data_IF_364074845172
#
_entry.id   IF_364074845172
#
_cell.length_a   1.000
_cell.length_b   1.000
_cell.length_c   1.000
_cell.angle_alpha   90.00
_cell.angle_beta   90.00
_cell.angle_gamma   90.00
#
_symmetry.space_group_name_H-M   'P 1'
#
loop_
_entity.id
_entity.type
_entity.pdbx_description
1 polymer ?
#
# COMPACT_ATOMS: atom_id res chain seq x y z
N UNK A 1 -3.20 1.05 27.07
CA UNK A 1 -4.11 1.01 26.91
C UNK A 1 -4.96 2.31 25.97
N UNK A 2 -4.98 2.64 24.67
CA UNK A 2 -5.49 3.42 24.02
C UNK A 2 -6.55 2.59 23.02
N UNK A 3 -7.62 2.74 23.42
CA UNK A 3 -8.78 1.96 21.86
C UNK A 3 -8.77 2.97 20.44
N UNK A 4 -8.56 4.20 20.87
CA UNK A 4 -8.36 5.38 19.61
C UNK A 4 -7.21 4.75 18.71
N UNK A 5 -6.47 4.39 19.60
CA UNK A 5 -4.87 3.82 18.36
C UNK A 5 -5.32 2.28 17.76
N UNK A 6 -6.50 1.72 18.48
CA UNK A 6 -6.76 0.25 17.70
C UNK A 6 -7.53 0.69 16.52
N UNK A 7 -8.59 1.36 16.90
CA UNK A 7 -9.48 2.04 15.78
C UNK A 7 -8.87 2.80 14.28
N UNK A 8 -7.91 3.78 14.76
CA UNK A 8 -7.37 4.28 13.95
C UNK A 8 -6.42 3.27 12.61
N UNK A 9 -6.01 2.46 13.24
CA UNK A 9 -4.97 1.29 12.59
C UNK A 9 -5.90 0.49 11.80
N UNK A 10 -7.56 -0.04 12.09
CA UNK A 10 -8.42 -0.88 11.37
C UNK A 10 -8.37 -0.02 10.40
N UNK A 11 -8.92 1.95 10.89
CA UNK A 11 -9.27 2.47 9.88
C UNK A 11 -8.38 2.39 8.55
N UNK A 12 -6.95 2.73 8.84
CA UNK A 12 -5.91 2.91 7.80
C UNK A 12 -5.70 1.05 7.43
N UNK A 13 -5.71 0.35 7.84
CA UNK A 13 -5.47 -1.00 7.08
C UNK A 13 -7.10 -0.87 6.26
N UNK A 14 -8.14 -0.87 6.93
CA UNK A 14 -9.22 -0.79 5.48
C UNK A 14 -9.31 -0.41 4.44
N UNK A 15 -8.61 1.07 4.48
CA UNK A 15 -8.39 1.99 3.20
C UNK A 15 -7.34 1.40 2.34
N UNK A 16 -6.58 1.05 2.92
CA UNK A 16 -5.64 0.38 2.51
C UNK A 16 -5.26 -0.88 1.47
N UNK A 17 -5.85 -1.55 2.29
CA UNK A 17 -6.76 -3.24 1.46
C UNK A 17 -7.58 -2.65 0.06
N UNK A 18 -8.94 -2.01 1.01
CA UNK A 18 -9.57 -1.87 -0.38
C UNK A 18 -8.92 -0.68 -1.69
N UNK A 19 -8.09 -0.18 -1.18
CA UNK A 19 -7.39 0.61 -2.66
C UNK A 19 -7.08 -0.75 -3.29
N UNK A 20 -5.93 -1.81 -2.82
CA UNK A 20 -5.48 -2.64 -3.46
C UNK A 20 -5.80 -3.63 -3.83
N UNK A 21 -7.50 -3.63 -3.53
CA UNK A 21 -8.23 -4.44 -4.34
C UNK A 21 -9.05 -3.93 -5.26
N UNK A 22 -9.01 -2.47 -5.23
CA UNK A 22 -9.56 -1.73 -6.58
C UNK A 22 -8.87 -1.57 -7.36
N UNK A 23 -7.51 -1.42 -7.77
CA UNK A 23 -6.44 -1.90 -8.07
C UNK A 23 -6.33 -3.13 -8.92
N UNK A 24 -6.30 -4.43 -8.15
CA UNK A 24 -6.22 -5.53 -8.37
C UNK A 24 -7.60 -5.59 -9.51
N UNK A 25 -8.99 -5.00 -9.56
CA UNK A 25 -10.07 -5.34 -10.13
C UNK A 25 -9.71 -4.35 -11.80
N UNK A 26 -9.13 -3.17 -11.34
CA UNK A 26 -9.19 -2.67 -13.10
C UNK A 26 -8.29 -3.36 -13.54
N UNK A 27 -7.10 -3.54 -13.19
CA UNK A 27 -6.25 -4.69 -13.72
C UNK A 27 -6.29 -6.18 -14.03
N UNK A 28 -7.64 -6.67 -13.87
CA UNK A 28 -8.39 -7.68 -14.06
C UNK A 28 -7.38 -9.06 -13.64
N UNK A 29 -6.12 -8.82 -12.73
CA UNK A 29 -5.05 -9.50 -12.17
C UNK A 29 -4.65 -10.07 -10.90
N UNK A 30 -5.09 -11.57 -10.95
CA UNK A 30 -5.17 -12.26 -9.61
C UNK A 30 -3.66 -13.09 -9.34
N UNK A 31 -3.24 -13.04 -10.51
CA UNK A 31 -1.73 -13.52 -10.43
C UNK A 31 -0.23 -13.05 -10.54
N UNK A 32 0.68 -13.07 -10.07
CA UNK A 32 2.00 -12.19 -10.00
C UNK A 32 2.39 -11.85 -11.34
N UNK A 33 2.42 -12.87 -12.84
CA UNK A 33 2.72 -12.63 -13.55
C UNK A 33 2.41 -11.98 -14.43
N UNK A 34 0.42 -12.38 -14.21
CA UNK A 34 -0.47 -10.98 -14.74
C UNK A 34 -0.03 -9.72 -14.61
N UNK A 35 0.12 -9.63 -12.76
CA UNK A 35 0.32 -8.37 -12.59
C UNK A 35 1.59 -7.47 -13.07
N UNK A 36 2.49 -8.42 -13.16
CA UNK A 36 3.92 -7.86 -13.83
C UNK A 36 3.71 -7.19 -15.12
N UNK A 37 2.51 -7.59 -15.89
CA UNK A 37 2.60 -7.36 -17.33
C UNK A 37 1.48 -6.04 -17.21
N UNK A 38 0.77 -5.59 -16.44
CA UNK A 38 0.28 -4.57 -16.05
C UNK A 38 0.90 -2.69 -16.46
N UNK A 39 2.37 -2.96 -16.12
CA UNK A 39 2.88 -1.77 -16.40
C UNK A 39 3.11 -1.29 -17.74
N UNK A 40 3.21 -2.35 -18.61
CA UNK A 40 2.91 -2.29 -20.35
C UNK A 40 1.98 -2.01 -20.77
N UNK A 41 0.56 -1.83 -20.14
CA UNK A 41 -0.61 -1.65 -20.23
C UNK A 41 -1.30 0.24 -19.64
N UNK A 42 -0.76 0.46 -18.53
CA UNK A 42 -1.26 1.35 -17.83
C UNK A 42 -0.26 1.76 -16.40
N UNK A 43 1.05 2.62 -16.99
CA UNK A 43 2.32 2.57 -16.33
C UNK A 43 1.60 3.37 -15.27
N UNK A 44 0.79 4.29 -15.65
CA UNK A 44 0.13 5.49 -13.75
C UNK A 44 -0.18 4.55 -13.34
N UNK A 45 -1.13 3.56 -13.22
CA UNK A 45 -1.85 2.47 -12.05
C UNK A 45 -0.92 1.60 -11.85
N UNK A 46 0.23 1.15 -12.52
CA UNK A 46 1.01 0.64 -12.01
C UNK A 46 2.18 0.73 -10.73
N UNK A 47 2.59 2.39 -11.42
CA UNK A 47 3.15 3.28 -10.46
C UNK A 47 2.50 3.66 -9.01
N UNK A 48 0.98 3.89 -9.14
CA UNK A 48 0.15 4.20 -7.82
C UNK A 48 0.40 2.28 -7.19
N UNK A 49 0.09 1.56 -7.70
CA UNK A 49 0.02 0.36 -7.00
C UNK A 49 1.54 -0.12 -6.33
N UNK A 50 2.63 0.31 -6.68
CA UNK A 50 3.80 0.21 -6.44
C UNK A 50 3.66 1.34 -5.22
N UNK A 51 3.33 2.34 -4.98
CA UNK A 51 3.12 3.13 -3.84
C UNK A 51 2.60 2.90 -2.65
N UNK A 52 1.43 2.22 -2.96
CA UNK A 52 -0.09 1.79 -2.20
C UNK A 52 0.75 0.28 -1.29
N UNK A 53 1.58 -0.46 -2.29
CA UNK A 53 2.18 -1.81 -1.74
C UNK A 53 3.69 -1.41 -0.64
N UNK A 54 3.78 -0.25 -0.97
CA UNK A 54 4.67 -0.16 -0.12
C UNK A 54 4.34 0.69 1.26
N UNK A 55 2.90 1.19 1.18
CA UNK A 55 2.30 1.92 2.48
C UNK A 55 2.09 0.84 2.90
N UNK A 56 1.50 -0.26 2.47
CA UNK A 56 1.24 -1.60 3.06
C UNK A 56 2.37 -2.45 4.21
N UNK A 57 3.93 -2.12 3.47
CA UNK A 57 4.80 -2.69 4.48
C UNK A 57 4.89 -1.43 5.66
N UNK A 58 4.71 -0.31 5.07
CA UNK A 58 4.52 0.93 6.23
C UNK A 58 6.07 1.91 6.43
N UNK A 59 6.52 1.72 5.26
CA UNK A 59 7.40 2.98 5.23
C UNK A 59 7.26 4.21 5.08
N UNK A 60 8.16 5.22 5.86
CA UNK A 60 8.32 5.87 7.02
C UNK A 60 7.87 7.35 5.43
N UNK A 61 7.82 7.48 4.31
CA UNK A 61 6.73 8.85 3.82
C UNK A 61 5.49 8.02 3.11
N UNK A 62 4.92 6.80 3.85
CA UNK A 62 3.70 6.56 3.90
C UNK A 62 2.72 6.51 4.71
N UNK A 63 1.20 6.34 4.23
CA UNK A 63 0.41 6.18 5.12
C UNK A 63 0.32 5.43 6.21
N UNK A 64 0.70 3.87 5.84
CA UNK A 64 0.79 3.18 6.98
C UNK A 64 1.94 2.81 7.43
N UNK A 65 2.82 3.21 7.84
CA UNK A 65 3.44 3.97 8.80
C UNK A 65 3.48 4.39 9.89
N UNK A 66 2.19 5.06 10.32
CA UNK A 66 1.69 6.25 10.71
C UNK A 66 1.24 5.37 11.85
N UNK A 67 0.64 4.07 12.08
CA UNK A 67 -0.45 3.23 12.99
C UNK A 67 0.52 2.28 13.65
N UNK A 68 1.67 1.69 12.98
CA UNK A 68 2.83 0.71 13.57
C UNK A 68 3.48 1.80 14.68
N UNK A 69 4.11 3.34 14.17
CA UNK A 69 4.83 4.23 14.54
C UNK A 69 4.04 4.65 15.92
N UNK A 70 3.20 4.84 16.24
CA UNK A 70 2.06 5.11 17.04
C UNK A 70 1.93 4.09 18.24
N UNK A 71 1.72 2.79 17.85
CA UNK A 71 1.74 1.63 18.48
C UNK A 71 2.88 1.65 19.10
N UNK A 72 3.77 1.45 18.67
CA UNK A 72 5.61 1.29 19.19
C UNK A 72 6.06 2.42 19.99
N UNK A 73 4.94 3.80 20.00
CA UNK A 73 5.14 4.94 20.52
C UNK A 73 4.74 4.76 22.58
N UNK A 74 3.41 4.26 22.06
CA UNK A 74 3.00 3.65 23.32
C UNK A 74 3.11 2.77 23.40
N UNK A 75 3.65 1.39 23.31
CA UNK A 75 4.56 0.70 23.72
C UNK A 75 5.64 0.79 24.77
N UNK A 76 6.31 1.66 24.30
CA UNK A 76 7.69 2.08 24.86
C UNK A 76 7.56 2.89 26.41
N UNK A 77 6.55 3.73 25.79
CA UNK A 77 5.99 4.42 27.05
C UNK A 77 5.30 3.35 28.44
N UNK A 78 4.42 2.41 27.97
CA UNK A 78 4.39 1.45 28.91
C UNK A 78 5.77 0.73 29.23
N UNK A 79 6.69 0.93 29.22
CA UNK A 79 8.16 0.15 29.03
C UNK A 79 8.16 -1.16 28.40
N UNK A 80 7.26 -1.24 27.61
CA UNK A 80 7.71 -3.23 26.92
C UNK A 80 8.80 -2.95 25.81
N UNK A 81 9.67 -2.53 26.22
CA UNK A 81 11.01 -2.45 25.38
C UNK A 81 10.97 -3.65 24.26
N UNK A 82 11.48 -5.03 24.80
CA UNK A 82 11.88 -5.99 24.09
C UNK A 82 10.30 -6.71 23.24
N UNK A 83 9.05 -6.52 23.68
CA UNK A 83 7.85 -6.72 23.02
C UNK A 83 7.82 -5.87 21.81
N UNK A 84 8.18 -4.40 21.64
CA UNK A 84 8.03 -3.71 20.84
C UNK A 84 9.19 -4.14 19.34
N UNK A 85 10.64 -4.15 19.77
CA UNK A 85 11.71 -4.51 19.15
C UNK A 85 10.89 -5.47 18.29
N UNK A 86 10.84 -7.26 18.77
CA UNK A 86 9.95 -8.08 18.00
C UNK A 86 8.93 -7.54 17.32
N UNK A 87 7.80 -6.94 17.60
CA UNK A 87 6.63 -6.69 16.72
C UNK A 87 7.33 -5.62 15.47
N UNK A 88 7.90 -4.92 15.80
CA UNK A 88 9.24 -4.05 14.67
C UNK A 88 10.09 -4.82 13.49
N UNK A 89 10.63 -6.21 14.29
CA UNK A 89 11.63 -6.93 13.23
C UNK A 89 10.44 -7.82 12.35
N UNK A 90 9.13 -8.32 13.24
CA UNK A 90 7.77 -9.52 12.20
C UNK A 90 7.46 -8.31 11.05
N UNK A 91 7.80 -6.90 11.54
CA UNK A 91 7.29 -6.50 10.34
C UNK A 91 7.53 -6.07 8.98
N UNK A 92 9.22 -6.18 9.25
CA UNK A 92 10.04 -6.22 7.82
C UNK A 92 10.03 -7.34 7.37
N UNK A 93 9.32 -8.77 7.69
CA UNK A 93 9.57 -9.85 7.26
C UNK A 93 8.05 -9.62 6.01
N UNK A 94 7.30 -9.13 6.65
CA UNK A 94 5.82 -8.61 5.55
C UNK A 94 6.24 -7.60 4.51
N UNK A 95 7.05 -6.36 4.57
CA UNK A 95 7.95 -5.56 4.24
C UNK A 95 8.66 -6.04 3.26
N UNK A 96 9.31 -6.95 3.52
CA UNK A 96 10.22 -8.21 2.22
C UNK A 96 9.17 -8.78 0.88
N UNK A 97 7.85 -9.02 1.79
CA UNK A 97 7.21 -9.35 0.67
C UNK A 97 6.55 -8.60 -0.70
N UNK A 98 6.18 -7.78 0.38
CA UNK A 98 5.64 -6.44 -0.46
C UNK A 98 6.64 -5.49 -1.36
N UNK A 99 7.77 -5.78 -0.92
CA UNK A 99 9.02 -5.13 -1.88
C UNK A 99 9.10 -6.11 -3.33
N UNK A 100 9.07 -7.39 -2.82
CA UNK A 100 9.52 -8.20 -4.05
C UNK A 100 8.42 -8.44 -5.28
N UNK A 101 6.81 -7.80 -4.35
CA UNK A 101 5.99 -7.90 -5.32
C UNK A 101 5.95 -6.64 -6.44
N UNK A 102 6.20 -5.22 -5.65
CA UNK A 102 6.40 -4.17 -6.36
C UNK A 102 7.90 -3.89 -7.61
N UNK A 103 8.68 -4.49 -6.99
CA UNK A 103 9.93 -5.43 -8.40
C UNK A 103 9.45 -6.08 -9.59
N UNK A 104 8.70 -6.92 -8.88
CA UNK A 104 7.83 -7.32 -10.14
C UNK A 104 6.98 -6.62 -10.83
N UNK A 105 6.49 -5.72 -10.56
CA UNK A 105 5.23 -4.58 -10.86
C UNK A 105 5.81 -4.04 -11.48
N UNK A 106 6.95 -2.68 -11.55
CA UNK A 106 7.37 -1.64 -11.83
C UNK A 106 8.42 -1.78 -11.96
N UNK A 107 9.70 -1.94 -11.33
CA UNK A 107 11.09 -1.75 -11.92
C UNK A 107 11.62 -2.92 -12.51
N UNK A 108 10.87 -4.10 -12.73
CA UNK A 108 11.58 -4.90 -14.04
C UNK A 108 10.61 -5.00 -14.96
N UNK A 109 10.67 -5.01 -16.50
CA UNK A 109 10.00 -4.77 -17.84
C UNK A 109 9.56 -6.65 -17.93
N UNK A 110 8.84 -7.21 -17.43
CA UNK A 110 8.69 -8.87 -18.06
C UNK A 110 8.18 -8.59 -19.23
N UNK A 111 8.54 -10.21 -20.15
CA UNK A 111 8.18 -10.46 -21.69
C UNK A 111 6.65 -10.44 -21.71
N UNK A 112 6.76 -9.13 -22.94
CA UNK A 112 5.17 -8.62 -23.60
C UNK A 112 4.63 -9.91 -24.15
N UNK A 113 3.18 -9.95 -24.34
CA UNK A 113 2.93 -11.42 -25.28
C UNK A 113 2.20 -9.88 -26.41
N UNK A 114 2.26 -10.62 -27.32
CA UNK A 114 2.16 -10.14 -28.74
C UNK A 114 0.81 -9.14 -28.95
N UNK A 115 -0.49 -9.85 -27.74
CA UNK A 115 -1.68 -8.79 -28.24
C UNK A 115 -1.45 -7.75 -27.80
N UNK A 116 -0.64 -6.74 -26.90
CA UNK A 116 -0.34 -5.72 -26.04
C UNK A 116 -0.70 -4.36 -26.88
N UNK A 117 -0.24 -4.59 -28.16
CA UNK A 117 -0.35 -3.23 -28.90
C UNK A 117 -2.11 -3.23 -29.21
N UNK A 118 -3.12 -3.95 -29.06
CA UNK A 118 -4.54 -3.65 -29.10
C UNK A 118 -5.01 -3.37 -28.45
N UNK A 119 -4.57 -3.34 -26.68
CA UNK A 119 -4.88 -2.68 -25.68
C UNK A 119 -4.48 -1.13 -25.30
N UNK A 120 -3.47 -0.69 -26.29
CA UNK A 120 -3.32 0.79 -26.27
C UNK A 120 -4.11 1.49 -27.06
N UNK A 121 -4.93 0.82 -27.86
CA UNK A 121 -6.08 1.73 -28.72
C UNK A 121 -7.78 1.78 -27.68
N UNK A 122 -7.78 0.62 -26.84
CA UNK A 122 -9.13 0.72 -25.88
C UNK A 122 -8.85 1.91 -24.79
N UNK A 123 -10.00 2.32 -24.61
CA UNK A 123 -10.09 3.32 -23.70
C UNK A 123 -10.87 2.96 -22.65
N UNK A 124 -10.42 2.79 -21.20
CA UNK A 124 -10.16 2.55 -19.85
C UNK A 124 -11.54 3.20 -19.55
N UNK A 125 -12.77 2.73 -18.90
CA UNK A 125 -13.43 2.99 -17.97
C UNK A 125 -12.99 2.82 -16.62
N UNK A 126 -12.82 3.90 -16.08
CA UNK A 126 -11.61 3.99 -14.84
C UNK A 126 -12.48 4.37 -13.77
N UNK A 127 -13.24 3.46 -12.47
CA UNK A 127 -13.62 4.22 -11.41
C UNK A 127 -13.28 5.34 -10.18
N UNK A 128 -14.21 5.69 -10.67
CA UNK A 128 -14.09 7.52 -10.09
C UNK A 128 -13.66 7.27 -8.54
N UNK A 129 -14.15 6.10 -7.83
CA UNK A 129 -13.47 6.37 -6.62
C UNK A 129 -11.68 5.94 -6.30
N UNK A 130 -11.18 5.18 -7.46
CA UNK A 130 -9.55 4.80 -7.19
C UNK A 130 -8.93 6.01 -7.24
N UNK A 131 -8.68 7.38 -7.78
CA UNK A 131 -8.05 8.10 -7.35
C UNK A 131 -7.95 8.99 -5.79
N UNK A 132 -9.11 9.36 -5.30
CA UNK A 132 -9.45 9.64 -3.54
C UNK A 132 -8.81 8.48 -3.21
N UNK A 133 -8.96 6.93 -2.92
CA UNK A 133 -8.09 6.06 -2.40
C UNK A 133 -6.79 5.96 -2.06
N UNK A 134 -6.28 6.53 -3.82
CA UNK A 134 -4.73 6.34 -3.85
C UNK A 134 -4.16 7.49 -3.43
N UNK A 135 -4.76 8.36 -3.12
CA UNK A 135 -4.29 10.06 -2.41
C UNK A 135 -3.90 10.19 -1.03
N UNK A 136 -5.33 9.22 -0.48
CA UNK A 136 -5.72 9.09 0.81
C UNK A 136 -4.28 7.62 1.65
N UNK A 137 -4.16 7.32 0.42
CA UNK A 137 -3.05 5.85 1.27
C UNK A 137 -1.56 7.27 1.26
N UNK A 138 -1.50 7.42 0.42
CA UNK A 138 -0.05 8.58 0.08
C UNK A 138 -0.12 9.44 1.07
N UNK A 139 -0.93 10.53 1.39
CA UNK A 139 -0.93 11.92 1.69
C UNK A 139 -1.35 11.96 3.21
N UNK A 140 -1.87 11.00 3.88
CA UNK A 140 -2.03 11.29 5.35
C UNK A 140 -1.23 11.38 6.07
N UNK A 141 0.24 10.94 6.21
CA UNK A 141 1.31 11.25 7.13
C UNK A 141 1.21 13.09 7.83
N UNK A 142 0.84 14.18 6.71
CA UNK A 142 1.19 15.56 7.23
C UNK A 142 0.11 15.66 7.99
N UNK A 143 -0.71 14.84 7.58
CA UNK A 143 -2.34 15.07 8.95
C UNK A 143 -2.16 14.28 10.44
N UNK A 144 -1.05 13.88 10.73
CA UNK A 144 -0.87 12.86 12.12
C UNK A 144 -1.65 13.69 13.33
N UNK A 145 -0.78 15.31 13.04
CA UNK A 145 -1.28 15.86 14.21
C UNK A 145 -2.95 16.08 14.64
N UNK A 146 -3.30 16.68 13.18
CA UNK A 146 -4.82 16.93 13.76
C UNK A 146 -5.90 15.80 14.00
N UNK A 147 -5.11 14.66 13.32
CA UNK A 147 -5.96 13.04 14.29
C UNK A 147 -5.88 12.70 15.57
N UNK A 148 -4.57 12.95 15.81
CA UNK A 148 -3.85 12.96 17.78
C UNK A 148 -4.77 13.84 18.31
N UNK A 149 -4.67 15.08 18.09
CA UNK A 149 -5.70 16.15 18.40
C UNK A 149 -7.14 16.43 19.06
N UNK A 150 -7.72 15.34 18.43
CA UNK A 150 -9.30 14.96 18.35
C UNK A 150 -9.31 13.45 19.29
#
# INVERSE_FOLDING_TARGET
FSPNLTTLSLMVYLVLTSSMFLMMTTLNSTNINKLSMSWLKAPLLATSMMITLMALGGLPPTSGFLPKWLILQEMTKQHLGAVSTLMAMSALLSLFFYLRLSYAVSLTTTPNISNSNMTWRMTHNQMQILPAMITLTTMMLPITPTLLAM
#
